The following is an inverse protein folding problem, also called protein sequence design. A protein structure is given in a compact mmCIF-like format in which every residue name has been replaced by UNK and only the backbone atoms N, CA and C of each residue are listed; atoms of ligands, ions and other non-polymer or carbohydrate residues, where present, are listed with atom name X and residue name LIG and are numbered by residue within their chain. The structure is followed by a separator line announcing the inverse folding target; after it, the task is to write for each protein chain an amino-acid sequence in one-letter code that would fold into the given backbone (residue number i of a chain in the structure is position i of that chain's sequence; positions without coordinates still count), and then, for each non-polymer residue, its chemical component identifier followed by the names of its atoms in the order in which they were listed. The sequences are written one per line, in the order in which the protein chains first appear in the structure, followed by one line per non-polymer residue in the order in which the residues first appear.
data_IF_002088224266
#
_entry.id   IF_002088224266
#
_cell.length_a   1.000
_cell.length_b   1.000
_cell.length_c   1.000
_cell.angle_alpha   90.00
_cell.angle_beta   90.00
_cell.angle_gamma   90.00
#
_symmetry.space_group_name_H-M   'P 1'
#
loop_
_entity.id
_entity.type
_entity.pdbx_description
1 polymer ?
#
# COMPACT_ATOMS: atom_id res chain seq x y z
N UNK A 1 -22.14 -37.05 5.31
CA UNK A 1 -20.92 -37.46 4.80
C UNK A 1 -19.71 -36.35 5.05
N UNK A 2 -19.06 -36.16 6.18
CA UNK A 2 -18.53 -34.95 6.21
C UNK A 2 -16.69 -35.33 5.35
N UNK A 3 -16.47 -33.79 5.00
CA UNK A 3 -14.94 -34.12 4.58
C UNK A 3 -14.11 -34.84 5.69
N UNK A 4 -13.32 -35.81 5.09
CA UNK A 4 -12.18 -36.16 5.75
C UNK A 4 -11.28 -35.10 6.29
N UNK A 5 -10.84 -35.38 8.04
CA UNK A 5 -9.83 -34.52 8.38
C UNK A 5 -8.60 -34.11 7.13
N UNK A 6 -8.05 -35.33 6.86
CA UNK A 6 -7.03 -34.81 6.14
C UNK A 6 -7.19 -33.78 5.06
N UNK A 7 -8.54 -33.83 3.84
CA UNK A 7 -9.06 -33.13 3.31
C UNK A 7 -9.11 -31.78 3.55
N UNK A 8 -9.15 -31.63 4.92
CA UNK A 8 -9.70 -30.18 6.00
C UNK A 8 -8.56 -29.56 6.32
N UNK A 9 -7.62 -30.35 6.47
CA UNK A 9 -6.38 -29.50 6.97
C UNK A 9 -5.16 -29.30 5.66
N UNK A 10 -5.49 -29.98 4.62
CA UNK A 10 -4.97 -29.87 3.15
C UNK A 10 -5.27 -28.43 2.69
N UNK A 11 -6.74 -28.43 2.43
CA UNK A 11 -7.78 -26.96 2.34
C UNK A 11 -7.17 -25.80 3.39
N UNK A 12 -7.18 -26.27 4.75
CA UNK A 12 -6.97 -24.81 5.77
C UNK A 12 -5.53 -24.48 5.34
N UNK A 13 -4.54 -25.58 5.29
CA UNK A 13 -3.36 -25.07 4.59
C UNK A 13 -2.58 -24.53 3.13
N UNK A 14 -3.45 -24.56 2.48
CA UNK A 14 -3.77 -24.23 0.90
C UNK A 14 -3.94 -22.64 0.93
N UNK A 15 -5.43 -22.79 1.86
CA UNK A 15 -6.21 -21.15 1.97
C UNK A 15 -5.92 -20.33 3.06
N UNK A 16 -5.79 -20.94 4.37
CA UNK A 16 -5.25 -20.22 5.04
C UNK A 16 -4.05 -19.06 5.38
N UNK A 17 -3.35 -19.27 4.71
CA UNK A 17 -2.07 -18.37 4.36
C UNK A 17 -2.16 -17.68 3.50
N UNK A 18 -2.88 -17.52 2.15
CA UNK A 18 -3.37 -16.80 1.54
C UNK A 18 -4.63 -16.02 2.35
N UNK A 19 -4.88 -14.85 1.79
CA UNK A 19 -5.59 -13.75 2.75
C UNK A 19 -5.07 -13.06 3.82
N UNK A 20 -4.18 -13.62 4.55
CA UNK A 20 -3.57 -12.99 5.24
C UNK A 20 -1.84 -12.50 5.01
N UNK A 21 -1.58 -13.39 3.81
CA UNK A 21 -0.50 -12.74 2.74
C UNK A 21 -0.83 -12.02 1.77
N UNK A 22 -2.13 -11.41 1.35
CA UNK A 22 -3.02 -10.60 1.05
C UNK A 22 -3.44 -9.20 1.34
N UNK A 23 -3.33 -9.58 3.25
CA UNK A 23 -4.09 -8.18 4.05
C UNK A 23 -2.88 -7.79 4.57
N UNK A 24 -1.36 -8.37 4.31
CA UNK A 24 -0.17 -7.89 4.45
C UNK A 24 0.23 -7.25 2.95
N UNK A 25 0.19 -7.57 2.05
CA UNK A 25 0.41 -6.75 1.06
C UNK A 25 -0.42 -5.60 0.53
N UNK A 26 -1.52 -5.49 0.88
CA UNK A 26 -2.90 -4.54 1.07
C UNK A 26 -1.94 -3.66 2.14
N UNK A 27 -2.13 -4.10 2.94
CA UNK A 27 -1.40 -2.66 4.35
C UNK A 27 -0.26 -1.66 3.75
N UNK A 28 1.03 -2.53 3.04
CA UNK A 28 1.93 -2.30 2.66
C UNK A 28 1.81 -1.36 1.44
N UNK A 29 1.10 -1.87 0.83
CA UNK A 29 0.72 -0.45 -0.18
C UNK A 29 0.07 0.35 -0.22
N UNK A 30 -1.09 0.28 1.01
CA UNK A 30 -1.75 1.22 1.75
C UNK A 30 -0.73 2.17 2.50
N UNK A 31 -0.19 2.12 3.28
CA UNK A 31 1.39 2.66 3.84
C UNK A 31 2.45 3.32 2.73
N UNK A 32 2.52 2.90 1.60
CA UNK A 32 3.39 3.40 0.71
C UNK A 32 2.70 4.36 -0.31
N UNK A 33 1.50 3.90 -0.61
CA UNK A 33 0.56 5.01 -1.03
C UNK A 33 0.25 6.23 -0.63
N UNK A 34 0.30 6.05 1.18
CA UNK A 34 -0.09 7.06 2.39
C UNK A 34 1.45 8.25 1.63
N UNK A 35 2.71 7.53 2.15
CA UNK A 35 3.96 8.12 1.86
C UNK A 35 4.07 8.78 0.73
N UNK A 36 3.96 8.16 -0.41
CA UNK A 36 4.05 8.97 -1.98
C UNK A 36 3.61 10.30 -2.03
N UNK A 37 1.90 10.10 -1.43
CA UNK A 37 1.03 10.98 -1.26
C UNK A 37 1.61 12.44 -1.12
N UNK A 38 1.96 12.06 0.64
CA UNK A 38 2.95 13.29 1.40
C UNK A 38 4.42 13.80 0.39
N UNK A 39 4.87 13.09 -0.32
CA UNK A 39 6.09 13.12 -0.48
C UNK A 39 5.63 14.38 -2.13
N UNK A 40 4.37 13.95 -2.62
CA UNK A 40 4.12 14.96 -4.10
C UNK A 40 3.86 15.96 -3.34
N UNK A 41 3.21 16.14 -2.30
CA UNK A 41 2.67 17.37 -1.84
C UNK A 41 4.04 18.26 -1.24
N UNK A 42 4.71 17.56 -0.64
CA UNK A 42 5.77 18.72 -0.20
C UNK A 42 6.29 19.26 -1.58
N UNK A 43 6.42 18.44 -2.28
CA UNK A 43 7.66 18.72 -3.58
C UNK A 43 6.84 19.12 -4.28
N UNK A 44 5.65 19.37 -4.28
CA UNK A 44 4.76 20.50 -5.02
C UNK A 44 4.55 21.71 -4.49
N UNK A 45 4.59 22.05 -3.29
CA UNK A 45 4.91 23.33 -3.03
C UNK A 45 6.08 23.74 -2.58
N UNK A 46 7.11 23.02 -2.65
CA UNK A 46 8.33 23.63 -2.91
C UNK A 46 8.34 24.29 -4.30
N UNK A 47 7.87 23.39 -4.90
CA UNK A 47 7.84 23.73 -6.67
C UNK A 47 6.99 24.90 -6.40
N UNK A 48 5.97 24.71 -6.19
CA UNK A 48 5.12 26.52 -6.75
C UNK A 48 6.19 27.65 -5.54
N UNK A 49 6.47 27.08 -4.39
CA UNK A 49 7.29 28.06 -3.71
C UNK A 49 8.69 28.92 -4.81
N UNK A 50 9.41 27.98 -5.12
CA UNK A 50 10.42 28.23 -6.18
C UNK A 50 10.04 29.26 -7.37
N UNK A 51 9.32 28.69 -7.72
CA UNK A 51 8.27 29.21 -8.99
C UNK A 51 7.47 30.90 -8.84
N UNK A 52 7.06 31.03 -7.63
CA UNK A 52 6.55 32.51 -6.71
C UNK A 52 8.16 33.34 -6.83
N UNK A 53 9.23 32.65 -6.32
CA UNK A 53 10.58 33.08 -6.38
C UNK A 53 11.10 33.79 -7.45
N UNK A 54 11.30 33.09 -8.50
CA UNK A 54 11.18 33.35 -10.01
C UNK A 54 10.67 34.30 -10.63
N UNK A 55 9.45 34.09 -10.64
CA UNK A 55 8.42 35.30 -10.57
C UNK A 55 8.87 36.29 -10.17
N UNK A 56 9.07 36.74 -8.61
CA UNK A 56 8.74 37.94 -8.14
C UNK A 56 11.19 38.84 -8.52
N UNK A 57 11.59 38.09 -8.99
CA UNK A 57 12.52 38.36 -9.21
C UNK A 57 12.76 38.69 -10.69
N UNK A 58 11.60 38.63 -11.54
CA UNK A 58 11.75 39.42 -13.15
C UNK A 58 10.41 40.27 -13.07
#
# INVERSE_FOLDING_TARGET
MGISEANFYNWKKKFGGMGVTELRRLRQLEEDNHRLKRLVADLSLDKEMLQDVIRKKF
#
